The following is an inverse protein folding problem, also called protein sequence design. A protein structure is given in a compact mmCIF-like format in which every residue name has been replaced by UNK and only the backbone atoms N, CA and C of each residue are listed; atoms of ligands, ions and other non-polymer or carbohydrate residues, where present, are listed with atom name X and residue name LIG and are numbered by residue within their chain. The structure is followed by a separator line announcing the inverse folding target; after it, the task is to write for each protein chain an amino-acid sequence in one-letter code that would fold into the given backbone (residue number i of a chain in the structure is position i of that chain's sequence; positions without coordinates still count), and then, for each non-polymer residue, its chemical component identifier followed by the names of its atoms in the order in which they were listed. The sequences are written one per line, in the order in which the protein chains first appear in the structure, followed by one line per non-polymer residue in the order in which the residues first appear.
data_IF_328533087682
#
_entry.id   IF_328533087682
#
_cell.length_a   1.000
_cell.length_b   1.000
_cell.length_c   1.000
_cell.angle_alpha   90.00
_cell.angle_beta   90.00
_cell.angle_gamma   90.00
#
_symmetry.space_group_name_H-M   'P 1'
#
loop_
_entity.id
_entity.type
_entity.pdbx_description
1 polymer ?
#
# COMPACT_ATOMS: atom_id res chain seq x y z
N UNK A 1 -4.11 -15.70 4.31
CA UNK A 1 -3.63 -16.62 2.38
C UNK A 1 -3.62 -15.06 1.50
N UNK A 2 -2.94 -15.57 0.65
CA UNK A 2 -2.59 -14.75 -0.11
C UNK A 2 -3.32 -15.10 -1.90
N UNK A 3 -3.79 -13.91 -2.66
CA UNK A 3 -4.05 -13.81 -4.02
C UNK A 3 -3.51 -12.31 -4.47
N UNK A 4 -3.13 -13.46 -5.40
CA UNK A 4 -2.13 -12.35 -6.52
C UNK A 4 -3.00 -11.87 -7.61
N UNK A 5 -3.51 -9.99 -7.95
CA UNK A 5 -4.17 -9.96 -8.55
C UNK A 5 -3.73 -8.66 -9.25
N UNK A 6 -4.34 -8.45 -10.31
CA UNK A 6 -3.90 -7.17 -10.95
C UNK A 6 -5.27 -6.49 -11.23
N UNK A 7 -4.85 -4.78 -11.34
CA UNK A 7 -5.78 -3.92 -11.82
C UNK A 7 -5.39 -2.77 -11.15
N UNK A 8 -6.68 -2.37 -10.57
CA UNK A 8 -6.64 -0.53 -9.86
C UNK A 8 -6.86 -0.79 -8.57
N UNK A 9 -5.66 -1.01 -7.60
CA UNK A 9 -5.53 -1.28 -6.13
C UNK A 9 -7.04 -0.08 -5.33
N UNK A 10 -7.41 0.94 -6.14
CA UNK A 10 -8.25 1.62 -5.29
C UNK A 10 -9.49 1.71 -5.96
N UNK A 11 -9.85 0.49 -6.42
CA UNK A 11 -10.88 -0.22 -6.74
C UNK A 11 -11.12 -1.42 -5.92
N UNK A 12 -10.18 -1.62 -5.15
CA UNK A 12 -10.39 -2.70 -4.58
C UNK A 12 -11.71 -2.98 -3.47
N UNK A 13 -12.54 -4.17 -3.29
CA UNK A 13 -12.90 -4.87 -2.55
C UNK A 13 -13.19 -5.05 -0.89
N UNK A 14 -11.87 -5.10 -1.07
CA UNK A 14 -11.37 -5.32 0.17
C UNK A 14 -11.80 -4.54 1.00
N UNK A 15 -11.48 -4.97 2.54
CA UNK A 15 -11.50 -3.89 3.26
C UNK A 15 -10.65 -2.74 4.42
N UNK A 16 -9.54 -3.19 3.69
CA UNK A 16 -8.57 -2.43 4.27
C UNK A 16 -7.84 -2.06 2.59
N UNK A 17 -6.53 -0.90 2.62
CA UNK A 17 -5.74 -0.66 1.84
C UNK A 17 -4.69 -0.88 2.91
N UNK A 18 -3.45 -1.65 2.55
CA UNK A 18 -2.17 -1.19 3.03
C UNK A 18 -1.08 -0.66 2.16
N UNK A 19 -0.22 0.50 2.48
CA UNK A 19 0.65 1.06 1.71
C UNK A 19 2.05 1.55 2.66
N UNK A 20 3.09 1.89 2.07
CA UNK A 20 4.18 1.84 2.39
C UNK A 20 4.43 3.51 2.45
N UNK A 21 4.81 4.55 3.32
CA UNK A 21 5.16 5.21 3.55
C UNK A 21 6.65 5.59 3.84
N UNK A 22 6.93 6.69 3.68
CA UNK A 22 8.16 7.38 4.69
C UNK A 22 8.16 7.93 5.92
N UNK A 23 9.20 7.78 6.69
CA UNK A 23 9.26 8.61 8.29
C UNK A 23 9.33 9.74 8.24
N UNK A 24 9.45 9.91 9.16
CA UNK A 24 9.48 11.57 9.57
C UNK A 24 9.20 12.45 9.38
N UNK A 25 8.64 12.91 7.65
CA UNK A 25 7.98 14.34 7.03
C UNK A 25 6.98 13.06 6.38
N UNK A 26 5.98 14.43 5.68
CA UNK A 26 5.20 13.67 4.88
C UNK A 26 5.12 13.50 3.91
N UNK A 27 6.44 13.62 3.33
CA UNK A 27 7.02 13.49 1.84
C UNK A 27 6.84 12.24 1.10
N UNK A 28 6.65 11.32 1.50
CA UNK A 28 6.56 10.18 1.29
C UNK A 28 4.87 10.15 0.70
N UNK A 29 3.85 11.08 0.98
CA UNK A 29 2.33 10.88 0.98
C UNK A 29 2.34 12.03 -0.72
N UNK A 30 3.08 12.57 -0.91
CA UNK A 30 2.63 13.03 -2.38
C UNK A 30 3.53 12.86 -3.49
N UNK A 31 3.70 11.24 -3.58
CA UNK A 31 4.07 10.88 -4.20
C UNK A 31 3.32 9.24 -4.48
N UNK A 32 3.21 8.35 -5.22
CA UNK A 32 2.76 7.10 -6.46
C UNK A 32 1.51 6.98 -5.44
N UNK A 33 1.36 5.96 -5.17
CA UNK A 33 -0.08 5.27 -4.31
C UNK A 33 -0.03 6.34 -3.40
N UNK A 34 0.77 6.74 -2.23
CA UNK A 34 0.48 7.23 -1.42
C UNK A 34 -0.67 8.57 -1.58
N UNK A 35 -0.01 9.24 -2.81
CA UNK A 35 -0.45 10.48 -3.21
C UNK A 35 -1.64 10.06 -3.55
N UNK A 36 -2.72 8.89 -4.55
CA UNK A 36 -3.21 8.56 -4.92
C UNK A 36 -4.47 8.36 -3.94
N UNK A 37 -4.03 7.77 -2.82
CA UNK A 37 -5.07 7.29 -2.00
C UNK A 37 -5.42 8.78 -1.00
N UNK A 38 -4.63 10.10 -0.75
CA UNK A 38 -4.60 11.20 0.06
C UNK A 38 -5.12 11.98 -1.43
N UNK A 39 -5.60 11.50 -2.61
CA UNK A 39 -6.29 12.26 -3.05
C UNK A 39 -7.90 11.73 -3.49
N UNK A 40 -8.05 10.89 -3.29
CA UNK A 40 -9.42 10.28 -3.26
C UNK A 40 -9.99 9.90 -1.95
N UNK A 41 -9.04 9.74 -0.98
CA UNK A 41 -9.54 10.10 0.55
C UNK A 41 -8.96 10.75 1.71
N UNK A 42 -8.88 12.56 1.55
CA UNK A 42 -8.16 13.15 2.02
C UNK A 42 -8.43 12.93 3.39
N UNK A 43 -9.72 12.47 4.18
CA UNK A 43 -9.56 12.22 5.63
C UNK A 43 -8.92 11.30 6.13
N UNK A 44 -8.37 10.26 5.49
CA UNK A 44 -7.54 9.47 6.19
C UNK A 44 -6.54 10.51 6.14
N UNK A 45 -5.77 10.72 5.03
CA UNK A 45 -4.38 11.21 5.04
C UNK A 45 -4.64 12.51 6.30
N UNK A 46 -5.35 13.36 6.46
CA UNK A 46 -5.64 14.56 7.55
C UNK A 46 -5.61 13.59 8.97
N UNK A 47 -6.11 12.68 9.34
CA UNK A 47 -6.15 11.18 10.30
C UNK A 47 -4.65 10.94 10.77
N UNK A 48 -3.33 10.77 9.43
CA UNK A 48 -2.55 9.99 9.93
C UNK A 48 -1.49 11.20 10.45
N UNK A 49 -2.09 12.86 9.31
CA UNK A 49 -0.95 13.51 9.28
C UNK A 49 -0.74 14.23 11.02
N UNK A 50 -2.17 14.10 11.32
CA UNK A 50 -2.72 14.06 12.93
C UNK A 50 -2.06 13.81 14.05
N UNK A 51 -1.94 12.11 13.16
CA UNK A 51 -1.39 11.66 14.43
C UNK A 51 0.46 12.01 14.53
N UNK A 52 0.54 12.17 13.07
CA UNK A 52 2.44 11.93 13.13
C UNK A 52 2.87 13.69 13.65
N UNK A 53 1.96 14.18 14.26
CA UNK A 53 2.41 15.02 14.34
C UNK A 53 2.77 15.26 16.24
N UNK A 54 1.98 14.23 16.48
CA UNK A 54 2.17 14.09 17.99
C UNK A 54 2.75 12.96 18.70
N UNK A 55 2.86 11.94 18.00
CA UNK A 55 3.75 11.06 18.03
C UNK A 55 4.40 10.50 17.12
N UNK A 56 5.60 9.41 17.51
CA UNK A 56 6.62 9.13 16.66
C UNK A 56 6.27 8.42 15.54
N UNK A 57 6.37 8.14 14.40
CA UNK A 57 6.31 6.97 13.40
C UNK A 57 7.54 6.36 12.64
N UNK A 58 8.03 5.01 13.39
CA UNK A 58 9.34 4.82 13.14
C UNK A 58 9.35 3.44 12.22
N UNK A 59 9.98 3.12 11.62
CA UNK A 59 10.24 1.64 10.72
C UNK A 59 9.88 1.27 11.15
N UNK A 60 9.24 0.38 10.35
CA UNK A 60 8.27 -0.89 10.73
C UNK A 60 6.94 -0.43 11.75
N UNK A 61 6.85 0.71 11.63
CA UNK A 61 5.36 0.83 12.54
C UNK A 61 3.84 1.02 11.58
N UNK A 62 2.94 0.55 12.10
CA UNK A 62 2.02 1.39 11.20
C UNK A 62 0.95 2.14 12.20
N UNK A 63 -0.13 2.66 10.87
CA UNK A 63 -0.87 3.42 12.08
C UNK A 63 -2.41 3.18 10.88
N UNK A 64 -3.55 2.95 11.33
CA UNK A 64 -4.77 2.33 10.97
C UNK A 64 -5.63 3.26 10.75
N UNK A 65 -6.21 4.18 9.85
CA UNK A 65 -7.57 4.50 9.82
C UNK A 65 -8.76 3.81 9.91
N UNK A 66 -9.86 3.70 10.38
CA UNK A 66 -10.38 2.36 10.22
C UNK A 66 -11.60 2.71 8.93
N UNK A 67 -12.40 1.69 8.56
CA UNK A 67 -13.38 1.73 7.10
C UNK A 67 -14.25 2.54 7.70
N UNK A 68 -15.40 3.97 6.83
CA UNK A 68 -16.01 4.18 6.97
C UNK A 68 -16.28 3.77 5.85
N UNK A 69 -17.89 4.76 5.91
CA UNK A 69 -19.21 4.00 4.80
C UNK A 69 -18.70 3.91 3.39
N UNK A 70 -18.16 4.90 3.21
CA UNK A 70 -17.44 5.01 1.44
C UNK A 70 -16.18 4.67 1.20
N UNK A 71 -15.49 4.43 1.77
CA UNK A 71 -14.10 3.75 1.67
C UNK A 71 -13.67 2.68 2.25
N UNK A 72 -12.55 1.87 2.20
CA UNK A 72 -11.59 0.77 3.02
C UNK A 72 -11.13 1.59 4.06
N UNK A 73 -10.88 0.84 5.02
CA UNK A 73 -9.74 1.50 5.83
C UNK A 73 -8.54 1.47 5.55
N UNK A 74 -7.32 2.52 5.89
CA UNK A 74 -6.05 2.64 5.46
C UNK A 74 -5.24 2.31 6.11
N UNK A 75 -4.12 1.51 5.59
CA UNK A 75 -3.38 1.16 6.95
C UNK A 75 -1.92 1.92 5.85
N UNK A 76 -1.18 2.38 6.97
CA UNK A 76 0.22 3.29 6.77
C UNK A 76 1.34 2.42 7.41
N UNK A 77 2.05 1.66 6.28
CA UNK A 77 3.42 1.04 7.11
C UNK A 77 4.68 2.06 6.60
N UNK A 78 5.58 1.90 7.77
CA UNK A 78 6.64 2.60 7.35
C UNK A 78 7.48 1.98 7.05
N UNK A 79 8.20 2.23 5.70
CA UNK A 79 8.40 1.06 5.06
C UNK A 79 10.31 1.92 4.67
N UNK A 80 10.01 2.87 4.46
CA UNK A 80 11.24 3.87 3.85
C UNK A 80 11.53 4.89 4.75
N UNK A 81 13.22 5.10 5.01
CA UNK A 81 13.31 6.03 5.96
C UNK A 81 13.52 7.38 5.21
N UNK A 82 13.35 7.70 3.91
CA UNK A 82 12.91 8.85 3.15
C UNK A 82 11.81 8.29 1.76
N UNK A 83 11.96 9.10 1.29
CA UNK A 83 10.85 9.03 -0.68
C UNK A 83 12.05 8.28 -1.29
N UNK A 84 13.08 7.72 -1.14
CA UNK A 84 13.95 7.55 -2.46
C UNK A 84 14.51 6.43 -2.48
N UNK A 85 14.06 5.65 -1.08
CA UNK A 85 14.16 4.03 -1.28
C UNK A 85 14.00 3.45 -0.22
N UNK A 86 13.00 2.52 -0.17
CA UNK A 86 12.20 1.57 1.09
C UNK A 86 13.84 0.95 1.69
N UNK A 87 13.23 -0.05 2.92
CA UNK A 87 14.65 -0.74 4.30
C UNK A 87 13.73 -1.74 4.04
N UNK A 88 14.47 -2.98 3.80
CA UNK A 88 14.12 -4.04 3.65
C UNK A 88 13.84 -4.51 5.74
N UNK A 89 14.57 -4.09 6.26
CA UNK A 89 14.82 -4.18 7.78
C UNK A 89 12.87 -3.54 8.11
N UNK A 90 12.69 -2.02 7.62
CA UNK A 90 11.82 -1.47 8.19
C UNK A 90 9.84 -2.33 7.54
N UNK A 91 10.66 -2.84 6.62
CA UNK A 91 9.46 -3.73 5.68
C UNK A 91 9.14 -5.12 6.04
N UNK A 92 10.26 -5.87 6.69
CA UNK A 92 10.08 -6.82 7.69
C UNK A 92 9.68 -7.00 9.21
N UNK A 93 9.84 -5.72 9.12
CA UNK A 93 8.98 -5.42 10.87
C UNK A 93 7.49 -5.05 10.56
N UNK A 94 7.61 -4.24 9.43
CA UNK A 94 6.22 -3.43 9.22
C UNK A 94 5.37 -4.85 8.87
N UNK A 95 5.25 -5.53 8.10
CA UNK A 95 5.09 -6.92 7.52
C UNK A 95 4.23 -8.16 8.60
N UNK A 96 5.69 -7.83 9.72
CA UNK A 96 5.43 -8.98 10.83
C UNK A 96 3.83 -8.24 11.94
N UNK A 97 3.83 -6.94 11.88
CA UNK A 97 3.21 -5.90 12.76
C UNK A 97 1.63 -6.12 12.02
N UNK A 98 1.62 -6.17 10.85
CA UNK A 98 0.30 -6.06 9.54
C UNK A 98 -0.02 -7.78 10.11
N UNK A 99 0.51 -8.62 9.83
CA UNK A 99 0.18 -9.92 10.19
C UNK A 99 -0.42 -10.07 11.37
N UNK A 100 0.41 -9.47 12.53
CA UNK A 100 -0.50 -9.78 13.99
C UNK A 100 -1.54 -8.68 14.27
N UNK A 101 -1.74 -7.09 13.69
CA UNK A 101 -2.56 -6.38 13.73
C UNK A 101 -4.01 -7.58 12.89
N UNK A 102 -3.82 -8.00 12.20
CA UNK A 102 -5.28 -8.56 11.06
C UNK A 102 -5.60 -9.65 11.91
N UNK A 103 -4.38 -10.29 12.39
CA UNK A 103 -4.95 -11.96 13.41
C UNK A 103 -5.40 -11.13 15.13
N UNK A 104 -5.11 -10.11 15.25
CA UNK A 104 -5.77 -9.56 16.79
C UNK A 104 -7.34 -8.82 16.33
N UNK A 105 -6.95 -8.42 15.27
CA UNK A 105 -8.56 -7.85 15.14
C UNK A 105 -8.90 -8.49 13.85
N UNK A 106 -8.81 -9.70 13.22
CA UNK A 106 -9.53 -10.36 12.84
C UNK A 106 -10.32 -9.64 11.89
N UNK A 107 -9.02 -8.92 11.25
CA UNK A 107 -9.28 -8.35 9.71
C UNK A 107 -9.74 -9.42 8.47
N UNK A 108 -10.93 -9.09 7.96
CA UNK A 108 -11.13 -10.21 6.86
C UNK A 108 -10.45 -10.33 5.29
N UNK A 109 -10.29 -8.74 4.95
CA UNK A 109 -9.30 -8.72 3.62
C UNK A 109 -8.78 -7.55 3.79
N UNK A 110 -7.12 -7.71 2.98
CA UNK A 110 -6.18 -5.97 2.61
C UNK A 110 -6.10 -6.39 1.81
N UNK A 111 -5.73 -5.44 1.17
CA UNK A 111 -5.39 -5.32 -0.44
C UNK A 111 -3.87 -4.74 -0.19
N UNK A 112 -2.58 -4.71 -1.39
CA UNK A 112 -1.30 -4.43 -1.27
C UNK A 112 -1.31 -4.28 -2.18
N UNK A 113 -0.50 -3.26 -2.71
CA UNK A 113 0.31 -3.13 -3.18
C UNK A 113 1.96 -3.88 -3.94
N UNK A 114 2.66 -3.79 -4.44
CA UNK A 114 4.23 -4.31 -4.39
C UNK A 114 4.85 -3.19 -3.43
N UNK A 115 4.60 -3.67 -2.34
CA UNK A 115 5.24 -2.65 -1.43
C UNK A 115 6.91 -2.30 -1.39
N UNK A 116 7.53 -1.29 -1.31
CA UNK A 116 9.03 -1.59 -1.40
C UNK A 116 9.49 -1.30 -2.72
N UNK A 117 9.00 -1.84 -3.73
CA UNK A 117 9.36 -2.26 -4.96
C UNK A 117 9.31 -1.15 -6.28
N UNK A 118 8.46 -0.79 -6.06
CA UNK A 118 8.02 0.22 -7.05
C UNK A 118 8.83 1.52 -6.66
N UNK A 119 8.22 2.64 -6.03
CA UNK A 119 9.45 3.88 -5.62
C UNK A 119 10.21 3.69 -5.19
N UNK A 120 10.06 2.61 -4.31
CA UNK A 120 11.16 2.00 -2.88
C UNK A 120 12.26 1.36 -3.55
N UNK A 121 12.17 0.95 -4.98
CA UNK A 121 13.35 0.30 -5.61
C UNK A 121 14.41 -1.08 -5.10
N UNK A 122 13.10 -1.53 -4.37
CA UNK A 122 13.41 -2.67 -3.62
C UNK A 122 13.05 -3.75 -4.83
N UNK A 123 14.17 -5.03 -5.29
CA UNK A 123 13.38 -5.87 -6.19
C UNK A 123 12.58 -6.78 -5.65
N UNK A 124 11.24 -6.99 -6.94
CA UNK A 124 10.23 -7.58 -6.66
C UNK A 124 10.61 -9.12 -5.61
N UNK A 125 11.08 -9.67 -6.91
CA UNK A 125 10.97 -10.67 -7.03
C UNK A 125 11.68 -11.85 -6.00
N UNK A 126 13.03 -10.67 -5.89
CA UNK A 126 13.95 -11.91 -5.16
C UNK A 126 13.79 -10.76 -4.10
N UNK A 127 13.75 -9.73 -3.26
CA UNK A 127 13.30 -9.05 -1.80
C UNK A 127 11.64 -8.87 -1.28
N UNK A 128 10.97 -8.41 -2.05
CA UNK A 128 9.68 -7.96 -1.10
C UNK A 128 8.64 -9.53 -1.68
N UNK A 129 8.38 -9.63 -2.64
CA UNK A 129 7.36 -10.72 -2.80
C UNK A 129 8.27 -11.94 -1.82
N UNK A 130 8.77 -12.60 -1.84
CA UNK A 130 9.36 -13.86 -0.43
C UNK A 130 8.92 -13.31 0.73
N UNK A 131 9.17 -11.94 0.84
CA UNK A 131 9.03 -11.37 2.28
C UNK A 131 7.71 -11.54 2.27
N UNK A 132 6.65 -10.95 1.66
CA UNK A 132 5.42 -10.78 1.77
C UNK A 132 5.20 -12.04 2.09
N UNK A 133 4.98 -13.17 0.99
CA UNK A 133 4.96 -14.80 1.28
C UNK A 133 4.98 -15.02 2.64
N UNK A 134 6.00 -15.14 3.19
CA UNK A 134 6.57 -15.24 4.79
C UNK A 134 5.75 -14.89 5.49
N UNK A 135 5.34 -13.80 6.01
CA UNK A 135 4.88 -13.08 6.58
C UNK A 135 2.97 -13.29 6.50
N UNK A 136 2.24 -13.26 5.05
CA UNK A 136 1.23 -13.31 5.40
C UNK A 136 0.60 -14.24 4.76
N UNK A 137 1.14 -15.43 4.07
CA UNK A 137 0.36 -16.42 3.48
C UNK A 137 -0.29 -17.86 4.17
N UNK A 138 -0.09 -17.51 5.58
CA UNK A 138 -0.32 -18.72 6.25
C UNK A 138 -1.53 -18.03 7.02
N UNK A 139 -2.13 -17.34 7.18
CA UNK A 139 -2.98 -16.52 8.22
C UNK A 139 -4.75 -16.98 7.49
N UNK A 140 -5.71 -16.07 8.43
CA UNK A 140 -6.75 -16.28 7.72
C UNK A 140 -7.48 -15.36 7.09
N UNK A 141 -6.98 -14.08 7.50
CA UNK A 141 -6.90 -12.43 6.63
C UNK A 141 -6.63 -12.83 5.09
N UNK A 142 -7.24 -12.70 4.15
CA UNK A 142 -7.06 -12.44 2.66
C UNK A 142 -6.35 -11.26 2.10
N UNK A 143 -5.09 -11.65 1.71
CA UNK A 143 -4.64 -10.61 1.04
C UNK A 143 -4.20 -10.45 -0.48
N UNK A 144 -4.67 -9.56 -0.87
CA UNK A 144 -5.00 -9.57 -2.28
C UNK A 144 -3.75 -8.11 -2.32
N UNK A 145 -2.69 -8.91 -2.87
CA UNK A 145 -1.44 -8.66 -3.47
C UNK A 145 -1.43 -7.76 -4.81
N UNK A 146 -1.56 -6.77 -5.68
CA UNK A 146 -1.92 -6.10 -6.32
C UNK A 146 -0.49 -6.38 -7.41
N UNK A 147 0.41 -7.65 -7.76
CA UNK A 147 1.23 -7.68 -8.22
C UNK A 147 1.44 -7.07 -10.05
N UNK A 148 0.76 -6.49 -10.29
CA UNK A 148 0.84 -5.89 -11.56
C UNK A 148 -0.01 -5.00 -11.34
N UNK A 149 0.47 -4.01 -10.76
CA UNK A 149 0.52 -2.82 -10.71
C UNK A 149 0.61 -1.43 -12.03
N UNK A 150 0.47 -2.04 -12.75
CA UNK A 150 0.15 -1.26 -13.73
C UNK A 150 -1.07 -0.21 -13.60
N UNK A 151 -1.36 0.44 -13.15
CA UNK A 151 -2.65 1.14 -12.63
C UNK A 151 -3.54 1.79 -13.82
N UNK A 152 -4.53 1.64 -14.00
CA UNK A 152 -5.03 2.36 -15.38
C UNK A 152 -4.96 3.48 -15.52
N UNK A 153 -4.54 4.43 -14.51
CA UNK A 153 -4.31 5.76 -14.35
C UNK A 153 -3.16 6.15 -15.30
N UNK A 154 -2.18 4.82 -15.26
CA UNK A 154 -0.86 5.77 -16.11
C UNK A 154 -1.34 4.79 -17.43
N UNK A 155 -2.13 3.70 -17.54
CA UNK A 155 -1.95 3.01 -18.62
C UNK A 155 -3.31 3.80 -19.45
N UNK A 156 -4.14 4.34 -19.19
CA UNK A 156 -5.11 5.59 -19.71
C UNK A 156 -4.82 6.19 -20.73
N UNK A 157 -4.01 6.78 -20.60
CA UNK A 157 -3.64 7.85 -21.30
C UNK A 157 -2.47 7.26 -22.46
N UNK A 158 -2.22 6.93 -21.84
CA UNK A 158 -1.28 5.79 -23.37
C UNK A 158 -2.81 5.04 -24.42
N UNK A 159 -3.54 4.53 -23.81
CA UNK A 159 -4.31 4.06 -24.43
C UNK A 159 -5.72 4.98 -25.08
N UNK A 160 -6.10 5.61 -24.52
CA UNK A 160 -6.37 6.95 -24.78
C UNK A 160 -5.98 7.85 -25.94
N UNK A 161 -4.69 8.00 -25.49
CA UNK A 161 -3.91 8.80 -26.66
C UNK A 161 -3.53 8.46 -28.15
N UNK A 162 -3.80 6.79 -27.49
CA UNK A 162 -3.81 6.05 -29.57
C UNK A 162 -5.45 6.36 -29.64
N UNK A 163 -5.74 5.98 -29.32
CA UNK A 163 -6.48 5.69 -29.86
C UNK A 163 -6.97 4.96 -30.22
N UNK A 164 -6.49 5.29 -29.68
CA UNK A 164 -6.69 5.08 -29.88
C UNK A 164 -6.33 4.36 -30.35
N UNK A 165 -6.03 4.59 -30.21
CA UNK A 165 -6.00 4.02 -30.41
C UNK A 165 -6.15 4.10 -30.20
N UNK A 166 -5.86 3.69 -30.86
CA UNK A 166 -5.89 3.63 -30.64
C UNK A 166 -6.48 3.02 -30.54
N UNK A 167 -5.76 3.25 -31.21
CA UNK A 167 -5.95 3.28 -31.25
C UNK A 167 -6.41 3.13 -31.64
N UNK A 168 -6.27 2.75 -32.14
CA UNK A 168 -7.12 2.94 -32.21
C UNK A 168 -7.17 2.68 -32.12
N UNK A 169 -6.88 2.73 -31.77
CA UNK A 169 -7.49 2.97 -31.81
C UNK A 169 -7.36 2.67 -31.92
#
# INVERSE_FOLDING_TARGET
MIKFVSGDILRTTAKYIAHGVATGTQEGLGTGLALKISSKWPDAQKHFKQFTRGNKFQGGDLFVVAPARNRPGIIYLATQPDMYQASLSFLNRGLRKLERYCVKRDIESVALPRIGAGLGKLDWETETKPLMMKFLENGETLFYIYEDFTNEYEDQPDRRDKPTTRTPG
#
